data_IF_870084975249
#
_entry.id   IF_870084975249
#
_cell.length_a   1.000
_cell.length_b   1.000
_cell.length_c   1.000
_cell.angle_alpha   90.00
_cell.angle_beta   90.00
_cell.angle_gamma   90.00
#
_symmetry.space_group_name_H-M   'P 1'
#
loop_
_entity.id
_entity.type
_entity.pdbx_description
1 polymer ?
#
# COMPACT_ATOMS: atom_id res chain seq x y z
N UNK A 1 -14.32 -23.00 -14.55
CA UNK A 1 -15.13 -22.43 -13.59
C UNK A 1 -16.46 -21.63 -14.74
N UNK A 2 -17.51 -21.62 -14.98
CA UNK A 2 -18.04 -20.24 -15.57
C UNK A 2 -18.12 -19.30 -14.94
N UNK A 3 -18.14 -18.21 -15.42
CA UNK A 3 -18.43 -16.32 -14.77
C UNK A 3 -19.82 -16.31 -14.53
N UNK A 4 -19.77 -16.54 -12.63
CA UNK A 4 -21.27 -16.24 -12.54
C UNK A 4 -21.44 -14.20 -12.70
N UNK A 5 -21.49 -13.96 -13.47
CA UNK A 5 -21.89 -12.47 -13.45
C UNK A 5 -23.11 -11.99 -12.77
N UNK A 6 -23.26 -11.68 -11.43
CA UNK A 6 -24.02 -11.39 -10.60
C UNK A 6 -24.61 -9.69 -11.08
N UNK A 7 -25.38 -10.10 -12.06
CA UNK A 7 -26.50 -8.84 -12.82
C UNK A 7 -27.19 -8.20 -11.06
N UNK A 8 -27.12 -7.34 -10.47
CA UNK A 8 -28.31 -7.27 -9.87
C UNK A 8 -29.23 -6.54 -10.96
N UNK A 9 -30.49 -7.08 -10.86
CA UNK A 9 -31.28 -6.50 -11.23
C UNK A 9 -32.59 -5.63 -10.25
N UNK A 10 -31.90 -4.09 -10.21
CA UNK A 10 -31.68 -3.36 -9.57
C UNK A 10 -32.86 -1.94 -10.48
N UNK A 11 -33.94 -1.39 -10.41
CA UNK A 11 -34.26 -0.11 -10.94
C UNK A 11 -33.08 0.40 -10.89
N UNK A 12 -32.31 1.08 -12.00
CA UNK A 12 -31.13 2.16 -12.27
C UNK A 12 -31.46 3.16 -11.48
N UNK A 13 -32.44 3.80 -11.44
CA UNK A 13 -32.71 5.19 -10.41
C UNK A 13 -32.23 5.09 -9.18
N UNK A 14 -32.44 3.77 -8.82
CA UNK A 14 -32.52 3.39 -6.99
C UNK A 14 -30.85 2.97 -6.93
N UNK A 15 -30.40 2.22 -7.64
CA UNK A 15 -28.83 2.24 -7.78
C UNK A 15 -27.85 3.39 -7.76
N UNK A 16 -28.32 4.75 -8.77
CA UNK A 16 -27.74 6.16 -8.43
C UNK A 16 -28.37 6.52 -7.83
N UNK A 17 -29.54 6.19 -6.88
CA UNK A 17 -29.73 6.94 -5.54
C UNK A 17 -28.65 6.21 -4.02
N UNK A 18 -28.59 5.26 -4.17
CA UNK A 18 -27.84 4.24 -3.34
C UNK A 18 -26.43 5.12 -3.57
N UNK A 19 -25.91 5.53 -4.66
CA UNK A 19 -23.96 5.48 -5.16
C UNK A 19 -24.17 6.90 -4.74
N UNK A 20 -24.75 7.75 -4.46
CA UNK A 20 -24.59 9.58 -4.29
C UNK A 20 -24.72 9.27 -2.93
N UNK A 21 -25.34 8.55 -2.02
CA UNK A 21 -25.29 8.31 -0.65
C UNK A 21 -23.98 7.73 -0.18
N UNK A 22 -23.50 6.78 -0.56
CA UNK A 22 -22.09 6.21 -0.20
C UNK A 22 -20.98 6.57 -0.73
N UNK A 23 -21.01 7.44 -1.53
CA UNK A 23 -19.57 7.96 -2.41
C UNK A 23 -19.80 9.13 -3.55
N UNK A 24 -18.96 9.95 -3.04
CA UNK A 24 -18.67 11.13 -3.73
C UNK A 24 -18.24 11.31 -5.51
N UNK A 25 -18.48 9.98 -5.77
CA UNK A 25 -17.53 9.35 -7.13
C UNK A 25 -18.90 9.73 -7.71
N UNK A 26 -18.82 9.58 -9.74
CA UNK A 26 -19.85 9.02 -10.36
C UNK A 26 -19.66 7.61 -10.42
N UNK A 27 -20.82 7.11 -11.05
CA UNK A 27 -20.57 5.81 -11.46
C UNK A 27 -19.85 5.68 -12.91
N UNK A 28 -19.19 4.84 -12.90
CA UNK A 28 -18.32 4.35 -14.37
C UNK A 28 -19.09 3.02 -14.22
N UNK A 29 -19.63 2.66 -15.92
CA UNK A 29 -19.63 1.32 -16.34
C UNK A 29 -18.73 0.53 -16.92
N UNK A 30 -19.03 -0.70 -17.26
CA UNK A 30 -17.76 -1.25 -18.55
C UNK A 30 -16.68 -1.88 -17.58
N UNK A 31 -17.12 -1.82 -15.97
CA UNK A 31 -15.77 -2.65 -14.93
C UNK A 31 -16.36 -3.99 -15.22
N UNK A 32 -15.58 -4.85 -14.80
CA UNK A 32 -15.81 -6.59 -14.84
C UNK A 32 -15.23 -6.68 -13.18
N UNK A 33 -15.86 -7.46 -12.30
CA UNK A 33 -15.77 -7.52 -11.08
C UNK A 33 -15.40 -9.16 -11.00
N UNK A 34 -14.23 -9.90 -10.49
CA UNK A 34 -13.99 -10.97 -9.86
C UNK A 34 -13.78 -11.32 -8.34
N UNK A 35 -14.35 -12.63 -8.39
CA UNK A 35 -14.39 -13.01 -6.82
C UNK A 35 -13.15 -14.19 -6.60
N UNK A 36 -12.13 -13.13 -5.53
CA UNK A 36 -10.72 -13.89 -5.13
C UNK A 36 -11.39 -14.53 -3.81
N UNK A 37 -11.09 -15.99 -3.41
CA UNK A 37 -11.72 -16.81 -2.71
C UNK A 37 -10.54 -16.60 -1.48
N UNK A 38 -9.58 -16.76 -1.53
CA UNK A 38 -8.27 -16.98 -0.57
C UNK A 38 -6.79 -15.95 -1.10
N UNK A 39 -6.01 -16.09 -0.64
CA UNK A 39 -4.82 -16.10 -1.02
C UNK A 39 -3.80 -16.61 -2.07
N UNK A 40 -4.14 -18.11 -2.33
CA UNK A 40 -3.84 -18.46 -3.59
C UNK A 40 -4.31 -18.04 -4.59
N UNK A 41 -5.38 -17.12 -4.69
CA UNK A 41 -6.04 -16.70 -5.78
C UNK A 41 -5.91 -14.81 -5.95
N UNK A 42 -4.91 -14.57 -4.79
CA UNK A 42 -5.43 -13.00 -4.27
C UNK A 42 -4.21 -12.48 -4.53
N UNK A 43 -3.32 -13.54 -4.42
CA UNK A 43 -1.79 -13.10 -4.38
C UNK A 43 -1.24 -12.71 -5.56
N UNK A 44 -1.22 -14.34 -6.56
CA UNK A 44 -0.95 -13.86 -7.99
C UNK A 44 -1.99 -12.75 -8.85
N UNK A 45 -3.27 -13.00 -8.87
CA UNK A 45 -3.83 -11.54 -9.44
C UNK A 45 -3.23 -10.02 -8.97
N UNK A 46 -3.01 -9.78 -7.76
CA UNK A 46 -2.18 -8.68 -7.36
C UNK A 46 -0.75 -8.55 -8.24
N UNK A 47 0.23 -9.82 -8.45
CA UNK A 47 1.35 -9.52 -8.90
C UNK A 47 1.03 -9.36 -10.68
N UNK A 48 -0.74 -9.76 -11.28
CA UNK A 48 -0.30 -9.92 -12.34
C UNK A 48 -0.49 -8.48 -12.84
N UNK A 49 -1.76 -8.11 -11.95
CA UNK A 49 -2.29 -6.49 -12.06
C UNK A 49 -1.17 -5.46 -11.87
N UNK A 50 -0.03 -5.56 -11.24
CA UNK A 50 1.14 -4.95 -10.98
C UNK A 50 1.90 -4.86 -12.05
N UNK A 51 1.93 -6.34 -12.56
CA UNK A 51 2.97 -6.29 -14.04
C UNK A 51 2.00 -6.03 -15.19
N UNK A 52 0.96 -5.69 -15.37
CA UNK A 52 0.21 -5.04 -16.73
C UNK A 52 0.56 -3.59 -16.09
N UNK A 53 0.45 -3.04 -15.44
CA UNK A 53 0.45 -1.71 -14.83
C UNK A 53 1.29 -0.50 -15.66
N UNK A 54 0.40 0.66 -16.67
CA UNK A 54 1.44 1.37 -17.24
C UNK A 54 1.21 2.67 -16.52
N UNK A 55 0.74 3.32 -15.79
CA UNK A 55 1.05 4.61 -15.55
C UNK A 55 1.00 4.63 -13.91
N UNK A 56 0.50 4.28 -13.26
CA UNK A 56 0.35 4.08 -11.64
C UNK A 56 -0.02 2.91 -11.17
N UNK A 57 1.10 2.88 -9.91
CA UNK A 57 0.19 1.47 -9.28
C UNK A 57 0.04 2.18 -7.30
N UNK A 58 -0.72 2.16 -6.98
CA UNK A 58 -1.20 2.79 -6.03
C UNK A 58 -2.16 2.25 -5.05
N UNK A 59 -1.31 1.21 -3.74
CA UNK A 59 -1.09 0.71 -2.90
C UNK A 59 -1.43 1.64 -1.45
N UNK A 60 -2.02 0.93 -0.88
CA UNK A 60 -2.82 1.63 1.15
C UNK A 60 -2.99 0.38 1.62
N UNK A 61 -2.30 -0.14 2.80
CA UNK A 61 -2.35 -0.99 3.11
C UNK A 61 -1.99 -1.18 4.61
N UNK A 62 -2.68 -2.17 5.65
CA UNK A 62 -2.68 -2.45 6.85
C UNK A 62 -1.73 -3.04 7.56
N UNK A 63 -1.44 -4.06 6.51
CA UNK A 63 0.04 -4.94 7.08
C UNK A 63 0.37 -5.17 5.90
N UNK A 64 2.04 -4.92 5.56
CA UNK A 64 2.67 -5.15 4.54
C UNK A 64 4.00 -6.16 5.21
N UNK A 65 3.95 -7.15 4.84
CA UNK A 65 5.07 -7.88 5.87
C UNK A 65 5.81 -8.37 4.93
N UNK A 66 7.38 -8.42 5.48
CA UNK A 66 8.59 -8.99 4.85
C UNK A 66 8.78 -10.35 4.40
N UNK A 67 7.89 -11.09 3.78
CA UNK A 67 7.95 -12.38 3.64
C UNK A 67 7.89 -13.11 2.21
N UNK A 68 7.97 -14.00 1.49
CA UNK A 68 8.14 -14.27 0.08
C UNK A 68 7.24 -13.58 -0.81
N UNK A 69 5.71 -13.11 -0.25
CA UNK A 69 4.98 -12.45 -1.10
C UNK A 69 5.60 -11.09 -1.06
N UNK A 70 5.50 -10.69 -0.05
CA UNK A 70 6.08 -9.40 -0.29
C UNK A 70 7.16 -8.78 -0.37
N UNK A 71 8.39 -9.42 -0.57
CA UNK A 71 9.34 -9.36 -1.05
C UNK A 71 9.11 -9.10 -2.90
N UNK A 72 8.78 -10.52 -3.40
CA UNK A 72 8.48 -10.39 -4.43
C UNK A 72 7.50 -9.30 -5.07
N UNK A 73 6.37 -8.83 -4.21
CA UNK A 73 5.69 -7.73 -4.43
C UNK A 73 6.82 -6.28 -4.60
N UNK A 74 7.54 -5.89 -3.47
CA UNK A 74 8.14 -5.31 -3.74
C UNK A 74 8.89 -5.15 -4.82
N UNK A 75 9.60 -6.16 -5.10
CA UNK A 75 10.61 -5.95 -6.26
C UNK A 75 10.07 -5.90 -7.77
N UNK A 76 8.71 -6.33 -7.54
CA UNK A 76 7.87 -5.97 -9.14
C UNK A 76 8.02 -4.28 -8.87
N UNK A 77 7.68 -4.11 -7.88
CA UNK A 77 7.16 -2.74 -7.80
C UNK A 77 8.34 -1.71 -8.25
N UNK A 78 9.56 -1.96 -7.93
CA UNK A 78 10.88 -1.69 -8.28
C UNK A 78 11.19 -1.56 -9.50
N UNK A 79 10.95 -2.59 -9.81
CA UNK A 79 10.76 -3.15 -11.46
C UNK A 79 9.91 -2.00 -12.28
N UNK A 80 8.61 -1.13 -11.66
CA UNK A 80 7.67 -0.70 -12.05
C UNK A 80 8.44 0.39 -12.12
N UNK A 81 8.88 0.94 -11.21
CA UNK A 81 9.65 2.61 -10.81
C UNK A 81 10.42 2.53 -12.19
N UNK A 82 11.21 1.51 -12.19
CA UNK A 82 12.01 1.26 -13.39
C UNK A 82 11.92 1.49 -14.95
N UNK A 83 10.70 0.97 -14.99
CA UNK A 83 10.05 1.36 -16.16
C UNK A 83 9.02 2.20 -16.57
N UNK A 84 9.33 3.84 -15.27
CA UNK A 84 8.35 4.80 -15.55
C UNK A 84 6.95 4.94 -14.81
N UNK A 85 6.53 3.81 -14.49
CA UNK A 85 5.44 3.47 -13.69
C UNK A 85 5.54 4.38 -12.11
N UNK A 86 4.53 5.18 -12.17
CA UNK A 86 4.01 5.98 -10.21
C UNK A 86 4.02 5.07 -9.50
N UNK A 87 4.90 4.99 -8.32
CA UNK A 87 4.07 3.77 -7.30
C UNK A 87 4.31 4.85 -6.43
N UNK A 88 3.16 4.85 -5.72
CA UNK A 88 2.57 5.00 -4.36
C UNK A 88 2.28 4.04 -3.08
N UNK A 89 3.04 4.03 -2.12
CA UNK A 89 2.88 3.46 -1.43
C UNK A 89 2.29 3.61 0.56
N UNK A 90 1.00 3.59 0.59
CA UNK A 90 1.14 4.03 1.71
C UNK A 90 0.93 2.79 3.24
N UNK A 91 1.09 2.48 4.37
CA UNK A 91 1.15 1.49 4.96
C UNK A 91 0.73 1.59 6.17
N UNK A 92 0.09 1.08 7.21
CA UNK A 92 0.34 1.43 8.57
C UNK A 92 1.71 1.02 9.51
N UNK A 93 1.92 2.04 10.10
CA UNK A 93 3.54 1.98 10.31
C UNK A 93 3.27 0.59 11.35
N UNK A 94 2.16 0.60 12.64
CA UNK A 94 2.41 -0.70 13.29
C UNK A 94 2.04 -1.79 12.94
N UNK A 95 1.26 -1.87 11.61
CA UNK A 95 0.87 -3.10 11.20
C UNK A 95 1.91 -3.63 10.55
N UNK A 96 2.85 -2.82 10.22
CA UNK A 96 4.19 -3.01 8.84
C UNK A 96 5.38 -2.56 9.78
N UNK A 97 5.51 -3.23 11.14
CA UNK A 97 6.21 -2.96 12.32
C UNK A 97 7.65 -3.48 11.56
N UNK A 98 7.90 -4.12 11.01
CA UNK A 98 9.06 -4.97 11.13
C UNK A 98 9.75 -4.32 9.89
N UNK A 99 8.86 -4.22 8.75
CA UNK A 99 9.27 -3.78 7.36
C UNK A 99 9.98 -2.28 7.24
N UNK A 100 9.35 -1.59 8.41
CA UNK A 100 9.13 -0.31 9.01
C UNK A 100 11.07 -0.25 9.71
N UNK A 101 11.42 -0.82 10.58
CA UNK A 101 12.58 -1.19 11.04
C UNK A 101 13.59 -1.77 10.43
N UNK A 102 13.21 -2.59 9.67
CA UNK A 102 14.66 -3.35 9.26
C UNK A 102 14.72 -2.35 7.62
N UNK A 103 14.63 -1.31 7.33
CA UNK A 103 14.22 -0.56 5.86
C UNK A 103 14.24 -1.85 4.78
N UNK A 104 13.16 -2.40 4.99
CA UNK A 104 12.72 -3.18 4.07
C UNK A 104 11.70 -2.40 2.65
N UNK A 105 11.63 -0.83 2.46
CA UNK A 105 10.94 -0.23 2.29
C UNK A 105 11.92 0.40 1.03
N UNK A 106 13.57 0.79 1.33
CA UNK A 106 14.33 1.43 0.92
C UNK A 106 14.90 1.10 -0.55
N UNK A 107 14.86 -0.03 -1.24
CA UNK A 107 15.26 -0.48 -2.51
C UNK A 107 13.91 0.22 -3.65
N UNK A 108 12.73 0.43 -2.72
CA UNK A 108 11.56 1.12 -3.42
C UNK A 108 11.41 2.38 -3.36
N UNK A 109 11.99 3.29 -2.25
CA UNK A 109 12.13 4.46 -2.21
C UNK A 109 13.36 5.17 -3.36
N UNK A 110 14.68 4.07 -3.28
CA UNK A 110 15.65 4.28 -4.28
C UNK A 110 15.20 4.16 -5.46
N UNK A 111 14.23 3.66 -5.75
CA UNK A 111 13.93 3.27 -7.10
C UNK A 111 12.72 4.44 -7.52
N UNK A 112 12.58 5.33 -6.60
CA UNK A 112 11.59 6.70 -7.09
C UNK A 112 10.03 6.46 -6.73
N UNK A 113 9.75 5.14 -5.72
CA UNK A 113 8.32 5.26 -5.18
C UNK A 113 8.52 5.73 -4.14
N UNK A 114 6.91 6.71 -3.76
CA UNK A 114 7.10 7.48 -3.27
C UNK A 114 6.57 6.59 -1.68
N UNK A 115 6.47 6.67 -0.81
CA UNK A 115 7.01 5.35 0.54
C UNK A 115 6.46 5.72 1.86
N UNK A 116 5.03 6.16 1.82
CA UNK A 116 4.41 6.99 3.64
C UNK A 116 4.18 6.10 4.45
N UNK A 117 4.59 6.21 5.14
CA UNK A 117 4.63 5.36 6.90
C UNK A 117 2.94 6.14 7.42
N UNK A 118 1.59 5.78 7.36
CA UNK A 118 0.65 6.33 8.23
C UNK A 118 1.36 6.20 9.78
N UNK A 119 0.51 7.37 10.78
CA UNK A 119 1.34 7.22 12.15
C UNK A 119 2.18 6.55 12.49
N UNK A 120 3.79 6.73 12.27
CA UNK A 120 5.02 6.48 12.97
C UNK A 120 5.06 7.08 14.10
N UNK A 121 5.23 6.61 15.06
CA UNK A 121 5.29 7.07 16.36
C UNK A 121 6.56 8.08 16.98
N UNK A 122 5.88 8.86 17.23
CA UNK A 122 7.05 10.44 17.92
C UNK A 122 8.06 10.09 18.84
N UNK A 123 8.74 9.87 18.61
CA UNK A 123 10.12 9.89 19.38
C UNK A 123 9.94 11.03 20.04
N UNK A 124 10.07 10.95 21.30
CA UNK A 124 10.92 12.41 22.37
C UNK A 124 12.31 12.55 22.09
N UNK A 125 12.81 13.62 21.50
CA UNK A 125 14.16 13.66 21.15
C UNK A 125 14.96 13.65 23.00
N UNK A 126 15.46 12.98 22.44
CA UNK A 126 16.03 12.48 23.92
C UNK A 126 17.64 13.77 23.97
N UNK A 127 17.54 14.69 24.51
CA UNK A 127 18.38 15.70 24.83
C UNK A 127 19.57 15.12 25.67
N UNK A 128 20.62 14.74 24.99
CA UNK A 128 21.66 14.64 25.40
C UNK A 128 22.18 15.08 27.07
N UNK A 129 22.10 14.99 28.26
CA UNK A 129 22.18 15.09 29.36
C UNK A 129 23.68 15.24 29.38
N UNK A 130 24.35 17.01 29.06
CA UNK A 130 25.37 17.09 29.31
C UNK A 130 25.96 17.03 30.80
N UNK A 131 26.45 16.17 31.50
CA UNK A 131 27.17 15.79 32.74
C UNK A 131 28.65 16.55 32.18
N UNK A 132 29.01 17.90 32.25
CA UNK A 132 30.19 17.92 32.45
C UNK A 132 30.80 18.45 33.93
N UNK A 133 30.76 17.34 35.00
CA UNK A 133 31.52 17.24 36.10
C UNK A 133 33.30 17.38 35.37
N UNK A 134 33.73 18.59 35.61
CA UNK A 134 35.31 18.67 35.85
C UNK A 134 35.40 19.78 37.34
N UNK A 135 35.48 18.77 38.20
CA UNK A 135 36.27 19.54 39.47
C UNK A 135 37.24 20.27 39.59
N UNK A 136 37.41 21.96 39.64
CA UNK A 136 38.38 22.46 40.47
C UNK A 136 39.73 22.38 40.53
N UNK A 137 40.89 22.28 40.69
CA UNK A 137 41.32 23.94 41.29
C UNK A 137 42.23 24.01 40.47
N UNK A 138 42.59 25.42 40.68
CA UNK A 138 43.64 27.03 41.27
C UNK A 138 43.65 27.92 41.46
#
# INVERSE_FOLDING_TARGET
MPNRTLLLDHPQPLLDQLHARSSSSEMHGGNSVQLLQDSRENFPAWLEAVAAAEHYVLIEMYIFAANDFGVRLRDLLVEKCRQGVNVVLVYDWIGSLWPSVCRFFEPLKQAGAQVVAYNPPVLPAVSACSRATTANPS
#
